data_IF_165101937792
#
_entry.id   IF_165101937792
#
_cell.length_a   1.000
_cell.length_b   1.000
_cell.length_c   1.000
_cell.angle_alpha   90.00
_cell.angle_beta   90.00
_cell.angle_gamma   90.00
#
_symmetry.space_group_name_H-M   'P 1'
#
loop_
_entity.id
_entity.type
_entity.pdbx_description
1 polymer ?
#
# COMPACT_ATOMS: atom_id res chain seq x y z
N UNK A 1 -0.91 -0.32 -18.35
CA UNK A 1 -1.14 0.95 -18.00
C UNK A 1 -2.05 1.68 -19.33
N UNK A 2 -2.11 1.21 -20.33
CA UNK A 2 -2.94 2.00 -21.32
C UNK A 2 -3.94 0.92 -21.60
N UNK A 3 -4.82 0.03 -21.36
CA UNK A 3 -5.72 -0.07 -21.55
C UNK A 3 -6.95 -0.30 -20.73
N UNK A 4 -6.17 0.54 -19.45
CA UNK A 4 -6.36 0.79 -18.05
C UNK A 4 -7.39 2.16 -18.12
N UNK A 5 -7.33 3.17 -18.82
CA UNK A 5 -7.35 4.43 -18.83
C UNK A 5 -8.91 4.44 -18.84
N UNK A 6 -9.05 5.39 -17.79
CA UNK A 6 -10.75 5.76 -17.45
C UNK A 6 -11.37 4.45 -17.03
N UNK A 7 -11.05 3.50 -16.57
CA UNK A 7 -11.76 2.52 -16.12
C UNK A 7 -11.60 1.87 -14.73
N UNK A 8 -10.52 2.52 -13.73
CA UNK A 8 -11.04 2.23 -12.51
C UNK A 8 -11.66 2.79 -11.85
N UNK A 9 -12.13 2.53 -10.82
CA UNK A 9 -13.03 2.90 -9.82
C UNK A 9 -12.22 3.54 -8.39
N UNK A 10 -11.03 2.61 -8.00
CA UNK A 10 -10.01 2.71 -7.09
C UNK A 10 -8.64 2.42 -7.47
N UNK A 11 -7.95 3.24 -7.05
CA UNK A 11 -6.19 2.53 -7.06
C UNK A 11 -5.51 2.60 -5.37
N UNK A 12 -5.22 1.75 -5.29
CA UNK A 12 -4.59 1.75 -3.55
C UNK A 12 -3.23 2.59 -4.16
N UNK A 13 -2.45 3.12 -3.27
CA UNK A 13 -0.76 3.47 -4.06
C UNK A 13 -0.42 3.36 -2.55
N UNK A 14 0.20 2.31 -2.72
CA UNK A 14 1.70 1.58 -1.55
C UNK A 14 3.35 2.19 -1.45
N UNK A 15 3.15 3.00 -2.83
CA UNK A 15 4.52 3.18 -3.03
C UNK A 15 5.26 4.36 -2.26
N UNK A 16 6.71 4.14 -1.49
CA UNK A 16 7.11 4.71 -0.47
C UNK A 16 8.15 5.55 -1.25
N UNK A 17 8.49 5.26 -2.66
CA UNK A 17 9.72 6.14 -3.57
C UNK A 17 8.90 7.23 -4.11
N UNK A 18 9.57 8.02 -4.78
CA UNK A 18 9.16 9.27 -5.72
C UNK A 18 8.36 8.52 -6.92
N UNK A 19 7.27 8.87 -7.45
CA UNK A 19 6.72 8.33 -8.61
C UNK A 19 5.43 9.48 -9.25
N UNK A 20 5.08 9.23 -10.44
CA UNK A 20 4.30 9.99 -11.02
C UNK A 20 2.99 9.79 -10.89
N UNK A 21 2.36 10.47 -9.67
CA UNK A 21 0.29 9.96 -9.19
C UNK A 21 -0.33 10.58 -10.73
N UNK A 22 0.32 11.36 -11.76
CA UNK A 22 -0.63 11.72 -12.58
C UNK A 22 -0.60 9.97 -13.84
N UNK A 23 -0.07 9.68 -13.84
CA UNK A 23 -0.67 8.63 -14.36
C UNK A 23 -1.34 7.33 -13.76
N UNK A 24 -1.56 7.64 -12.84
CA UNK A 24 -2.47 6.70 -11.72
C UNK A 24 -4.24 7.27 -12.15
N UNK A 25 -3.90 8.63 -11.93
CA UNK A 25 -5.21 9.48 -11.94
C UNK A 25 -5.57 9.50 -13.18
N UNK A 26 -4.48 9.31 -14.34
CA UNK A 26 -5.40 8.82 -15.53
C UNK A 26 -6.20 7.37 -16.32
N UNK A 27 -5.82 6.67 -15.02
CA UNK A 27 -6.79 5.53 -14.98
C UNK A 27 -7.46 5.31 -14.57
N UNK A 28 -8.05 6.43 -13.55
CA UNK A 28 -9.59 6.64 -12.85
C UNK A 28 -10.74 6.95 -13.78
N UNK A 29 -11.97 5.91 -14.00
CA UNK A 29 -13.19 6.26 -14.43
C UNK A 29 -13.51 7.44 -13.81
N UNK A 30 -15.03 7.90 -14.09
CA UNK A 30 -15.27 9.18 -13.81
C UNK A 30 -15.80 8.95 -12.50
N UNK A 31 -15.26 10.07 -11.10
CA UNK A 31 -15.74 10.13 -10.05
C UNK A 31 -14.47 8.72 -8.85
N UNK A 32 -13.92 7.93 -9.87
CA UNK A 32 -12.81 7.76 -9.40
C UNK A 32 -11.62 7.79 -8.22
N UNK A 33 -11.02 7.13 -7.26
CA UNK A 33 -10.34 7.66 -6.63
C UNK A 33 -8.59 7.11 -6.62
N UNK A 34 -7.69 7.74 -6.32
CA UNK A 34 -6.82 6.84 -6.09
C UNK A 34 -6.28 7.50 -4.46
N UNK A 35 -6.48 5.95 -3.63
CA UNK A 35 -5.80 6.52 -2.05
C UNK A 35 -4.20 6.44 -1.88
N UNK A 36 -3.78 7.26 -1.48
CA UNK A 36 -2.40 7.27 -1.19
C UNK A 36 -2.18 6.25 0.47
N UNK A 37 -1.43 5.58 0.64
CA UNK A 37 -0.79 4.78 1.87
C UNK A 37 0.45 4.42 1.72
N UNK A 38 1.15 4.89 0.66
CA UNK A 38 2.36 4.80 0.82
C UNK A 38 3.04 6.46 1.12
N UNK A 39 4.29 6.46 1.47
CA UNK A 39 4.96 7.83 2.22
C UNK A 39 5.86 8.20 1.36
N UNK A 40 6.07 8.50 -0.11
CA UNK A 40 7.18 9.16 -0.62
C UNK A 40 7.74 10.48 0.44
N UNK A 41 9.30 10.44 0.20
CA UNK A 41 9.66 11.42 1.05
C UNK A 41 10.06 12.68 0.19
N UNK A 42 9.43 12.74 -0.98
CA UNK A 42 8.69 14.05 -1.95
C UNK A 42 8.32 14.15 -2.12
N UNK A 43 7.51 15.43 -2.17
CA UNK A 43 6.18 15.97 -2.59
C UNK A 43 5.51 16.05 -4.21
N UNK A 44 4.08 14.37 -4.08
CA UNK A 44 3.72 14.70 -5.43
C UNK A 44 2.79 15.82 -5.90
N UNK A 45 3.68 16.03 -7.07
CA UNK A 45 2.56 17.12 -8.34
C UNK A 45 2.09 16.59 -8.83
N UNK A 46 0.56 17.43 -8.69
CA UNK A 46 -0.62 16.90 -9.44
C UNK A 46 -1.41 17.93 -9.98
N UNK A 47 -1.08 17.39 -11.40
CA UNK A 47 -1.78 18.26 -12.38
C UNK A 47 -3.61 18.76 -12.35
N UNK A 48 -3.66 19.55 -12.47
CA UNK A 48 -5.35 20.05 -12.14
C UNK A 48 -6.31 19.69 -13.19
N UNK A 49 -6.01 19.38 -14.44
CA UNK A 49 -6.53 19.12 -15.17
C UNK A 49 -6.80 17.42 -15.18
N UNK A 50 -5.93 16.15 -14.60
CA UNK A 50 -5.84 15.09 -14.16
C UNK A 50 -7.32 14.71 -13.23
N UNK A 51 -7.26 15.90 -12.54
CA UNK A 51 -8.90 16.08 -11.60
C UNK A 51 -9.87 16.25 -12.06
N UNK A 52 -9.66 17.57 -12.62
CA UNK A 52 -10.93 18.06 -13.09
C UNK A 52 -11.96 17.42 -14.34
N UNK A 53 -11.05 16.77 -14.93
CA UNK A 53 -11.24 16.02 -15.95
C UNK A 53 -12.14 14.42 -15.57
N UNK A 54 -12.90 14.39 -15.60
CA UNK A 54 -13.66 13.15 -15.00
C UNK A 54 -13.98 13.23 -13.28
N UNK A 55 -13.86 14.50 -12.71
CA UNK A 55 -14.38 14.25 -10.92
C UNK A 55 -13.65 13.83 -10.14
N UNK A 56 -12.28 13.16 -10.41
CA UNK A 56 -11.43 12.13 -9.65
C UNK A 56 -10.77 12.75 -8.42
N UNK A 57 -10.68 12.18 -7.43
CA UNK A 57 -9.96 12.32 -5.64
C UNK A 57 -8.95 11.48 -5.80
N UNK A 58 -7.51 12.70 -4.89
CA UNK A 58 -6.77 12.31 -4.71
C UNK A 58 -7.03 11.83 -2.92
N UNK A 59 -6.78 10.72 -2.66
CA UNK A 59 -7.01 11.02 -1.02
C UNK A 59 -6.08 10.01 -0.46
N UNK A 60 -5.49 10.19 1.13
CA UNK A 60 -4.92 9.70 2.11
C UNK A 60 -5.53 8.94 3.56
N UNK A 61 -4.51 7.69 3.57
CA UNK A 61 -5.22 7.38 4.94
C UNK A 61 -3.72 6.47 5.21
N UNK A 62 -3.87 6.10 6.25
CA UNK A 62 -2.79 5.44 7.28
C UNK A 62 -2.98 4.57 8.14
N UNK A 63 -3.18 4.52 9.17
CA UNK A 63 -3.93 3.41 9.66
C UNK A 63 -5.17 3.64 9.90
N UNK A 64 -6.27 2.27 10.62
CA UNK A 64 -7.48 2.35 11.14
C UNK A 64 -7.59 2.39 12.46
N UNK A 65 -8.84 2.72 12.77
CA UNK A 65 -9.13 2.81 14.11
C UNK A 65 -9.16 1.47 15.17
N UNK A 66 -9.13 1.15 16.44
CA UNK A 66 -9.35 -0.12 17.05
C UNK A 66 -11.00 -0.53 16.67
N UNK A 67 -11.50 -0.60 16.74
CA UNK A 67 -12.91 -1.01 16.08
C UNK A 67 -12.74 -1.47 14.89
N UNK A 68 -12.36 -0.82 13.43
CA UNK A 68 -11.91 -1.05 11.92
C UNK A 68 -11.13 -2.39 12.09
N UNK A 69 -9.91 -2.34 13.05
CA UNK A 69 -9.03 -2.83 13.03
C UNK A 69 -9.68 -4.62 13.66
N UNK A 70 -10.34 -4.13 14.58
CA UNK A 70 -11.37 -5.73 15.03
C UNK A 70 -12.17 -6.12 13.85
N UNK A 71 -13.04 -5.14 13.10
CA UNK A 71 -13.12 -6.18 11.79
C UNK A 71 -12.88 -6.44 11.02
N UNK A 72 -11.66 -5.66 10.94
CA UNK A 72 -11.50 -5.93 9.62
C UNK A 72 -10.09 -7.27 9.80
N UNK A 73 -9.54 -7.77 11.43
CA UNK A 73 -9.24 -8.93 11.87
C UNK A 73 -10.56 -10.11 11.70
N UNK A 74 -11.72 -10.09 11.84
CA UNK A 74 -12.82 -10.83 11.94
C UNK A 74 -12.96 -11.14 10.56
N UNK A 75 -12.68 -10.35 9.66
CA UNK A 75 -13.18 -10.39 7.77
C UNK A 75 -11.57 -11.14 7.78
N UNK A 76 -10.49 -11.44 7.59
CA UNK A 76 -9.61 -11.75 7.80
C UNK A 76 -9.75 -13.18 7.79
N UNK A 77 -10.24 -13.68 9.17
CA UNK A 77 -10.39 -14.89 9.89
C UNK A 77 -11.11 -15.56 9.06
N UNK A 78 -12.39 -14.92 8.63
CA UNK A 78 -13.39 -15.72 7.95
C UNK A 78 -13.08 -16.40 6.80
N UNK A 79 -12.61 -15.54 5.86
CA UNK A 79 -12.20 -15.48 4.30
C UNK A 79 -10.66 -16.15 4.01
N UNK A 80 -10.12 -16.21 5.62
CA UNK A 80 -8.83 -16.90 5.28
C UNK A 80 -7.49 -15.93 4.82
N UNK A 81 -7.51 -14.69 5.03
CA UNK A 81 -6.47 -13.94 4.23
C UNK A 81 -5.25 -14.04 5.30
N UNK A 82 -4.38 -14.34 4.99
CA UNK A 82 -3.34 -14.23 5.89
C UNK A 82 -2.00 -13.41 4.81
N UNK A 83 -0.79 -12.77 5.58
CA UNK A 83 0.09 -12.59 4.41
C UNK A 83 1.01 -13.85 4.38
N UNK A 84 2.06 -13.77 2.86
CA UNK A 84 3.02 -14.10 2.91
C UNK A 84 4.10 -13.57 3.68
N UNK A 85 4.75 -14.59 4.50
CA UNK A 85 5.29 -14.41 5.34
C UNK A 85 7.11 -14.99 5.46
N UNK A 86 7.65 -14.42 5.46
CA UNK A 86 9.34 -15.13 6.08
C UNK A 86 9.49 -15.17 7.52
N UNK A 87 9.55 -16.15 8.08
CA UNK A 87 9.73 -16.00 9.84
C UNK A 87 11.39 -16.08 9.92
N UNK A 88 11.36 -15.59 11.35
CA UNK A 88 12.74 -15.47 11.43
C UNK A 88 13.29 -15.47 12.64
N UNK A 89 14.15 -16.37 13.52
CA UNK A 89 14.40 -15.87 14.75
C UNK A 89 14.72 -14.16 14.82
N UNK A 90 14.90 -14.07 15.99
CA UNK A 90 15.22 -12.78 16.79
C UNK A 90 16.74 -12.31 16.02
N UNK A 91 18.03 -13.07 16.49
CA UNK A 91 18.80 -13.11 16.01
C UNK A 91 19.27 -12.45 15.01
N UNK A 92 18.67 -13.14 13.69
CA UNK A 92 18.60 -12.65 12.17
C UNK A 92 17.31 -10.91 12.13
N UNK A 93 17.26 -10.44 13.18
CA UNK A 93 16.62 -9.06 12.59
C UNK A 93 17.83 -7.98 12.13
N UNK A 94 18.78 -7.72 11.78
CA UNK A 94 19.82 -7.13 11.19
C UNK A 94 20.17 -7.87 9.82
N UNK A 95 20.19 -8.99 9.31
CA UNK A 95 20.26 -9.61 8.04
C UNK A 95 19.00 -9.16 7.31
N UNK A 96 17.61 -9.18 8.25
CA UNK A 96 16.46 -9.04 7.72
C UNK A 96 16.23 -8.08 7.42
N UNK A 97 16.57 -6.67 8.12
CA UNK A 97 16.65 -5.31 7.81
C UNK A 97 17.46 -5.09 6.08
N UNK A 98 18.53 -5.74 6.57
CA UNK A 98 19.62 -5.68 5.08
C UNK A 98 19.14 -6.03 3.49
N UNK A 99 18.12 -7.08 4.14
CA UNK A 99 17.32 -7.30 2.71
C UNK A 99 16.16 -7.03 2.63
N UNK A 100 15.81 -6.48 3.25
CA UNK A 100 14.04 -5.10 3.54
C UNK A 100 14.48 -4.64 2.71
N UNK A 101 15.75 -3.52 2.90
CA UNK A 101 16.24 -2.53 2.00
C UNK A 101 16.42 -2.72 0.84
N UNK A 102 16.71 -3.82 0.31
CA UNK A 102 16.52 -4.23 -1.20
C UNK A 102 15.80 -5.14 -1.95
N UNK A 103 14.34 -4.77 -1.06
CA UNK A 103 13.16 -5.69 -1.48
C UNK A 103 13.14 -7.36 -1.86
N UNK A 104 13.76 -7.50 -0.80
CA UNK A 104 14.68 -9.35 -1.04
C UNK A 104 13.74 -9.77 -0.10
N UNK A 105 12.25 -9.77 0.03
CA UNK A 105 11.61 -10.30 0.74
C UNK A 105 9.99 -10.57 -0.04
N UNK A 106 9.20 -11.62 0.33
CA UNK A 106 8.12 -12.33 -0.24
C UNK A 106 7.42 -12.58 1.02
N UNK A 107 6.51 -11.43 1.28
CA UNK A 107 6.17 -10.18 1.28
C UNK A 107 6.76 -9.52 2.58
N UNK A 108 6.67 -10.19 3.94
CA UNK A 108 6.57 -9.67 4.90
C UNK A 108 7.45 -10.20 5.84
N UNK A 109 8.65 -9.87 6.39
CA UNK A 109 9.10 -10.38 7.71
C UNK A 109 8.24 -10.22 8.68
N UNK A 110 8.44 -11.40 9.87
CA UNK A 110 8.11 -12.01 11.20
C UNK A 110 8.29 -12.69 11.61
N UNK A 111 9.19 -11.58 13.19
CA UNK A 111 10.01 -12.21 14.03
C UNK A 111 9.07 -13.44 15.13
N UNK A 112 9.83 -14.82 15.10
CA UNK A 112 9.61 -15.58 15.95
C UNK A 112 9.92 -14.88 17.53
N UNK A 113 9.20 -14.65 18.43
CA UNK A 113 9.26 -13.64 19.65
C UNK A 113 9.59 -14.93 20.36
N UNK A 114 9.29 -16.01 20.36
CA UNK A 114 10.16 -17.45 21.06
C UNK A 114 11.62 -17.60 21.00
N UNK A 115 12.17 -17.07 19.95
CA UNK A 115 13.62 -17.28 20.05
C UNK A 115 14.21 -16.06 20.41
N UNK A 116 13.77 -15.16 21.18
CA UNK A 116 14.15 -13.85 22.05
C UNK A 116 14.87 -14.54 22.86
N UNK A 117 16.05 -14.57 23.57
CA UNK A 117 16.78 -14.83 24.77
C UNK A 117 16.64 -13.66 26.09
#
# INVERSE_FOLDING_TARGET
MQQYAGKLDLIIDTVSAPHDINAYLRLLAIDGTVVLVGLPTEPLSIAPFNVVKGRRSFAGSNIGGIAETQEMLEFCAEHNITADIELIPAEQINEAFARLEKGDVKYRFVVDMATLQ
#
